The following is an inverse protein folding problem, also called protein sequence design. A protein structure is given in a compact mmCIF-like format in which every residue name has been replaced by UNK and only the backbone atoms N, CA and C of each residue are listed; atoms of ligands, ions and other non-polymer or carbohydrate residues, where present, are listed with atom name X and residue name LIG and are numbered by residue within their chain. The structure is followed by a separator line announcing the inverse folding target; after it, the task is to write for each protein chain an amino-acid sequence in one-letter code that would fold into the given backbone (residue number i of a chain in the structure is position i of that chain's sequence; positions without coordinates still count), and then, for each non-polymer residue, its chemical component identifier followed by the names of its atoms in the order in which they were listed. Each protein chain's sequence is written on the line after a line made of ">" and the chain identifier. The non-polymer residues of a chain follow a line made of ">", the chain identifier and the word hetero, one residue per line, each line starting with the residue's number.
data_IF_682397863080
#
_entry.id   IF_682397863080
#
_cell.length_a   1.000
_cell.length_b   1.000
_cell.length_c   1.000
_cell.angle_alpha   90.00
_cell.angle_beta   90.00
_cell.angle_gamma   90.00
#
_symmetry.space_group_name_H-M   'P 1'
#
loop_
_entity.id
_entity.type
_entity.pdbx_description
1 polymer ?
#
# COMPACT_ATOMS: atom_id res chain seq x y z
N UNK A 1 -2.38 8.18 -9.88
CA UNK A 1 -2.88 7.03 -10.60
C UNK A 1 -2.29 5.57 -10.29
N UNK A 2 -0.82 6.03 -10.84
CA UNK A 2 -0.33 4.44 -10.96
C UNK A 2 0.30 3.96 -9.57
N UNK A 3 -0.08 4.80 -8.36
CA UNK A 3 0.42 4.45 -6.65
C UNK A 3 -0.58 4.35 -6.44
N UNK A 4 -1.68 3.98 -6.54
CA UNK A 4 -3.49 3.74 -6.28
C UNK A 4 -3.66 2.93 -6.36
N UNK A 5 -3.38 1.92 -7.48
CA UNK A 5 -3.53 0.07 -7.71
C UNK A 5 -3.06 -0.42 -6.99
N UNK A 6 -1.27 -0.23 -6.45
CA UNK A 6 -0.43 -0.70 -5.64
C UNK A 6 -1.58 -0.60 -4.22
N UNK A 7 -1.54 0.30 -3.86
CA UNK A 7 -2.50 0.58 -2.45
C UNK A 7 -3.58 -0.04 -2.27
N UNK A 8 -4.61 -0.19 -3.64
CA UNK A 8 -5.91 -0.50 -3.34
C UNK A 8 -5.39 -2.51 -3.21
N UNK A 9 -4.86 -2.52 -4.12
CA UNK A 9 -4.18 -4.57 -4.42
C UNK A 9 -4.01 -4.78 -2.86
N UNK A 10 -2.91 -4.02 -2.37
CA UNK A 10 -1.98 -4.19 -0.51
C UNK A 10 -3.72 -4.17 0.28
N UNK A 11 -4.55 -3.05 0.38
CA UNK A 11 -5.83 -3.24 1.03
C UNK A 11 -6.88 -4.57 0.88
N UNK A 12 -6.85 -4.58 -0.12
CA UNK A 12 -7.76 -6.18 -0.83
C UNK A 12 -7.22 -7.60 0.14
N UNK A 13 -5.69 -7.22 -0.01
CA UNK A 13 -5.33 -8.52 0.11
C UNK A 13 -5.51 -8.61 1.49
N UNK A 14 -5.51 -7.43 2.44
CA UNK A 14 -5.22 -7.18 4.23
C UNK A 14 -7.11 -7.49 4.29
N UNK A 15 -7.85 -7.92 3.59
CA UNK A 15 -9.21 -8.02 3.40
C UNK A 15 -10.34 -6.68 3.38
N UNK A 16 -9.46 -5.66 3.26
CA UNK A 16 -9.93 -4.61 3.48
C UNK A 16 -10.58 -3.78 2.21
N UNK A 17 -11.68 -2.86 2.15
CA UNK A 17 -12.10 -2.56 0.97
C UNK A 17 -11.09 -1.54 0.40
N UNK A 18 -10.56 -1.66 -0.77
CA UNK A 18 -8.69 -0.79 -1.00
C UNK A 18 -9.85 0.68 -1.84
N UNK A 19 -10.31 0.80 -2.14
CA UNK A 19 -10.79 1.82 -2.75
C UNK A 19 -11.11 3.21 -1.41
N UNK A 20 -12.07 2.62 -0.37
CA UNK A 20 -11.93 3.31 0.76
C UNK A 20 -10.69 3.83 1.65
N UNK A 21 -9.58 2.31 1.62
CA UNK A 21 -8.62 2.70 1.89
C UNK A 21 -7.61 3.58 1.25
N UNK A 22 -8.04 3.52 -0.04
CA UNK A 22 -7.49 4.97 -1.00
C UNK A 22 -7.49 6.09 -0.92
N UNK A 23 -9.10 6.32 -0.57
CA UNK A 23 -9.55 7.83 -0.54
C UNK A 23 -9.02 8.31 1.09
N UNK A 24 -9.07 6.96 1.98
CA UNK A 24 -9.22 7.74 3.10
C UNK A 24 -7.21 8.31 3.37
N UNK A 25 -6.44 7.09 3.03
CA UNK A 25 -5.32 7.98 3.03
C UNK A 25 -4.93 8.97 1.70
N UNK A 26 -5.76 9.08 0.77
CA UNK A 26 -5.17 10.54 0.15
C UNK A 26 -6.14 11.77 0.93
N UNK A 27 -6.76 11.56 2.00
CA UNK A 27 -7.54 12.54 2.56
C UNK A 27 -6.45 12.93 3.88
N UNK A 28 -5.76 11.93 4.23
CA UNK A 28 -4.44 12.35 5.02
C UNK A 28 -3.38 13.06 4.69
N UNK A 29 -2.95 13.95 5.52
CA UNK A 29 -1.48 14.74 5.15
C UNK A 29 -0.13 13.89 5.65
N UNK A 30 0.98 14.16 4.78
CA UNK A 30 2.27 13.92 5.23
C UNK A 30 2.44 12.67 5.46
N UNK A 31 3.18 11.74 6.17
CA UNK A 31 3.27 10.32 6.26
C UNK A 31 1.97 9.19 7.15
N UNK A 32 1.27 9.79 6.97
CA UNK A 32 0.17 9.14 7.69
C UNK A 32 -0.44 7.90 6.29
N UNK A 33 -0.75 6.86 6.96
CA UNK A 33 -1.11 5.94 5.98
C UNK A 33 -1.34 4.63 6.62
N UNK A 34 -2.33 3.67 5.25
CA UNK A 34 -2.77 2.62 5.55
C UNK A 34 -1.02 1.39 5.84
N UNK A 35 -1.36 0.64 7.33
CA UNK A 35 -0.69 -0.04 7.37
C UNK A 35 -1.09 -1.64 7.27
N UNK A 36 -0.72 -2.50 6.21
CA UNK A 36 -1.67 -3.46 6.25
C UNK A 36 -1.23 -4.66 6.71
N UNK A 37 -0.21 -4.49 7.83
CA UNK A 37 0.36 -5.41 9.06
C UNK A 37 -0.02 -5.46 9.97
N UNK A 38 -0.47 -3.95 10.78
CA UNK A 38 -1.49 -4.16 11.68
C UNK A 38 -2.52 -3.64 11.58
N UNK A 39 -3.09 -3.39 10.16
CA UNK A 39 -4.64 -2.77 9.82
C UNK A 39 -5.01 -1.98 9.91
N UNK A 40 -3.86 -0.94 11.05
CA UNK A 40 -4.52 0.76 11.46
C UNK A 40 -3.57 1.66 10.62
N UNK A 41 -4.32 3.32 10.47
CA UNK A 41 -4.10 4.34 9.76
C UNK A 41 -2.90 4.75 10.87
N UNK A 42 -1.22 5.36 10.71
CA UNK A 42 -0.56 5.60 11.51
C UNK A 42 0.50 5.73 10.51
N UNK A 43 1.53 6.57 11.26
CA UNK A 43 2.59 7.22 10.01
C UNK A 43 3.37 6.27 9.89
N UNK A 44 3.35 6.04 8.68
CA UNK A 44 4.22 4.59 8.05
C UNK A 44 5.54 4.86 8.28
N UNK A 45 6.21 6.04 8.54
CA UNK A 45 7.52 6.50 8.42
C UNK A 45 7.88 5.92 10.07
N UNK A 46 6.94 6.28 10.85
CA UNK A 46 7.36 6.07 12.43
C UNK A 46 7.09 4.17 13.10
N UNK A 47 6.20 3.56 12.06
CA UNK A 47 6.23 2.53 11.97
C UNK A 47 6.85 1.82 11.27
N UNK A 48 8.44 2.10 10.73
CA UNK A 48 9.41 1.73 9.40
C UNK A 48 8.73 1.47 8.61
N UNK A 49 7.87 1.73 8.18
CA UNK A 49 7.01 1.14 6.68
C UNK A 49 7.97 2.56 5.37
N UNK A 50 8.41 2.51 5.73
CA UNK A 50 9.74 3.90 5.12
C UNK A 50 9.26 3.81 3.56
N UNK A 51 8.86 2.87 2.61
CA UNK A 51 8.56 2.94 1.31
C UNK A 51 8.14 1.54 1.40
N UNK A 52 6.46 1.97 0.45
CA UNK A 52 5.42 0.77 -0.02
C UNK A 52 5.47 0.69 -1.29
N UNK A 53 5.85 1.70 -1.76
CA UNK A 53 6.39 1.36 -3.23
C UNK A 53 7.86 0.64 -3.72
N UNK A 54 8.75 0.48 -2.86
CA UNK A 54 9.65 -0.46 -3.19
C UNK A 54 9.68 -1.99 -2.97
N UNK A 55 9.01 -2.29 -2.23
CA UNK A 55 8.48 -3.29 -1.75
C UNK A 55 7.67 -4.27 -2.78
N UNK A 56 6.49 -3.08 -3.23
CA UNK A 56 5.39 -3.50 -3.98
C UNK A 56 5.92 -3.40 -5.49
N UNK A 57 6.77 -2.85 -6.03
CA UNK A 57 7.44 -2.59 -7.06
C UNK A 57 8.22 -4.23 -7.61
N UNK A 58 8.66 -4.29 -6.63
CA UNK A 58 9.57 -5.37 -6.41
C UNK A 58 8.50 -7.06 -6.58
N UNK A 59 7.56 -6.66 -5.71
CA UNK A 59 6.33 -8.19 -6.00
C UNK A 59 6.01 -7.84 -7.21
N UNK A 60 6.05 -6.97 -7.99
CA UNK A 60 5.12 -6.55 -9.35
C UNK A 60 6.18 -7.27 -9.93
N UNK A 61 7.41 -6.88 -10.06
CA UNK A 61 8.56 -7.13 -11.39
C UNK A 61 9.02 -8.59 -10.91
N UNK A 62 8.78 -9.57 -9.98
CA UNK A 62 8.61 -10.96 -9.42
C UNK A 62 7.94 -11.69 -10.38
N UNK A 63 6.61 -10.95 -10.09
CA UNK A 63 5.23 -11.67 -10.56
C UNK A 63 5.49 -11.08 -12.11
N UNK A 64 5.94 -10.49 -12.90
CA UNK A 64 6.50 -10.23 -14.36
C UNK A 64 7.46 -11.17 -15.00
N UNK A 65 8.42 -11.70 -13.81
CA UNK A 65 9.15 -12.89 -14.55
C UNK A 65 8.38 -14.10 -14.09
N UNK A 66 7.56 -14.25 -14.19
CA UNK A 66 6.81 -15.74 -14.44
C UNK A 66 5.61 -15.96 -15.63
N UNK A 67 6.01 -14.67 -16.14
CA UNK A 67 5.16 -14.84 -17.51
C UNK A 67 5.92 -14.88 -18.58
N UNK A 68 6.97 -15.81 -18.90
CA UNK A 68 7.80 -16.29 -19.93
C UNK A 68 7.68 -17.66 -20.11
#
# INVERSE_FOLDING_TARGET
>A
RALEEPLRLIAENAGYEGSVVVEKVKSMDGNMGFNAMTEEYEDLFAAGVVDPAKVTLSALQNAGSISG
#
